data_IF_917289652779
#
_entry.id   IF_917289652779
#
_cell.length_a   1.000
_cell.length_b   1.000
_cell.length_c   1.000
_cell.angle_alpha   90.00
_cell.angle_beta   90.00
_cell.angle_gamma   90.00
#
_symmetry.space_group_name_H-M   'P 1'
#
loop_
_entity.id
_entity.type
_entity.pdbx_description
1 polymer ?
#
# COMPACT_ATOMS: atom_id res chain seq x y z
N UNK A 1 -13.64 14.62 -10.45
CA UNK A 1 -12.60 14.44 -10.03
C UNK A 1 -12.26 15.65 -9.27
N UNK A 2 -12.74 16.04 -8.02
CA UNK A 2 -11.80 17.21 -7.34
C UNK A 2 -10.47 17.42 -7.42
N UNK A 3 -10.69 19.03 -7.37
CA UNK A 3 -9.04 19.43 -7.76
C UNK A 3 -8.17 19.22 -6.25
N UNK A 4 -8.32 18.23 -5.58
CA UNK A 4 -7.81 17.74 -5.00
C UNK A 4 -7.84 16.34 -4.02
N UNK A 5 -8.70 15.35 -5.23
CA UNK A 5 -8.85 14.37 -5.08
C UNK A 5 -7.49 13.40 -5.96
N UNK A 6 -7.27 14.31 -7.07
CA UNK A 6 -6.70 14.15 -8.26
C UNK A 6 -5.02 14.12 -7.89
N UNK A 7 -4.67 14.92 -7.08
CA UNK A 7 -3.36 15.33 -6.61
C UNK A 7 -3.09 14.18 -5.68
N UNK A 8 -3.97 14.30 -4.81
CA UNK A 8 -3.74 12.95 -3.34
C UNK A 8 -3.74 11.48 -4.10
N UNK A 9 -4.52 11.29 -5.31
CA UNK A 9 -4.18 9.80 -5.77
C UNK A 9 -2.60 9.64 -6.81
N UNK A 10 -2.13 11.07 -6.76
CA UNK A 10 -1.15 10.94 -7.70
C UNK A 10 0.16 10.89 -6.60
N UNK A 11 0.08 11.21 -5.50
CA UNK A 11 0.62 11.38 -4.50
C UNK A 11 0.49 9.71 -4.43
N UNK A 12 -0.38 9.00 -3.81
CA UNK A 12 -0.95 7.30 -3.43
C UNK A 12 -0.36 6.86 -4.52
N UNK A 13 -0.23 7.31 -5.69
CA UNK A 13 0.13 6.10 -7.03
C UNK A 13 1.76 5.73 -6.59
N UNK A 14 2.56 7.01 -6.09
CA UNK A 14 3.94 6.49 -5.47
C UNK A 14 4.45 5.29 -5.25
N UNK A 15 3.36 4.57 -4.06
CA UNK A 15 3.65 3.57 -3.92
C UNK A 15 3.76 2.48 -4.89
N UNK A 16 3.02 2.77 -5.82
CA UNK A 16 2.91 1.23 -6.63
C UNK A 16 4.24 1.42 -7.77
N UNK A 17 5.17 2.22 -6.94
CA UNK A 17 6.46 2.11 -8.18
C UNK A 17 7.10 1.06 -6.77
N UNK A 18 6.97 1.84 -5.22
CA UNK A 18 7.84 0.87 -4.17
C UNK A 18 7.02 -0.62 -4.52
N UNK A 19 6.04 -1.32 -4.40
CA UNK A 19 5.24 -2.32 -4.66
C UNK A 19 5.77 -3.31 -5.85
N UNK A 20 6.11 -2.40 -7.08
CA UNK A 20 7.09 -2.92 -8.58
C UNK A 20 8.05 -3.15 -7.68
N UNK A 21 8.91 -2.70 -6.74
CA UNK A 21 10.04 -3.03 -6.72
C UNK A 21 10.32 -4.17 -5.68
N UNK A 22 9.15 -3.97 -4.30
CA UNK A 22 8.82 -5.18 -3.49
C UNK A 22 8.37 -6.54 -4.40
N UNK A 23 7.96 -6.09 -5.29
CA UNK A 23 7.51 -7.80 -6.35
C UNK A 23 8.69 -8.00 -7.25
N UNK A 24 9.82 -7.66 -7.44
CA UNK A 24 10.80 -7.76 -8.32
C UNK A 24 11.95 -8.66 -6.92
N UNK A 25 11.88 -7.57 -6.29
CA UNK A 25 12.71 -8.46 -4.67
C UNK A 25 12.31 -9.58 -4.19
N UNK A 26 11.16 -9.91 -4.45
CA UNK A 26 11.00 -10.91 -4.25
C UNK A 26 10.52 -12.02 -5.31
N UNK A 27 10.63 -11.46 -6.60
CA UNK A 27 10.52 -12.42 -7.76
C UNK A 27 12.22 -13.36 -7.88
N UNK A 28 13.48 -12.36 -7.31
CA UNK A 28 14.68 -12.25 -7.06
C UNK A 28 15.61 -11.67 -8.44
N UNK A 29 14.65 -10.72 -8.64
CA UNK A 29 15.11 -10.00 -10.12
C UNK A 29 15.87 -8.86 -9.53
N UNK A 30 15.73 -8.52 -8.60
CA UNK A 30 16.49 -7.17 -7.34
C UNK A 30 16.67 -7.86 -6.13
N UNK A 31 18.02 -7.46 -5.60
CA UNK A 31 18.61 -8.10 -4.54
C UNK A 31 17.29 -7.68 -3.75
N UNK A 32 17.20 -8.39 -2.41
CA UNK A 32 16.58 -7.60 -1.24
C UNK A 32 17.21 -7.33 -0.38
N UNK A 33 16.58 -6.09 -0.11
CA UNK A 33 17.81 -4.71 0.90
C UNK A 33 17.62 -5.76 2.19
N UNK A 34 18.37 -4.73 3.66
CA UNK A 34 18.03 -5.11 4.31
C UNK A 34 17.44 -5.11 5.54
N UNK A 35 17.08 -3.80 5.29
CA UNK A 35 15.64 -3.05 5.77
C UNK A 35 14.46 -3.43 5.72
N UNK A 36 14.19 -3.50 4.16
CA UNK A 36 12.77 -4.02 3.88
C UNK A 36 12.71 -5.51 4.45
N UNK A 37 13.97 -6.61 4.22
CA UNK A 37 13.71 -8.04 5.09
C UNK A 37 13.88 -8.22 6.46
N UNK A 38 14.05 -7.26 7.72
CA UNK A 38 14.40 -6.77 8.53
C UNK A 38 12.55 -6.62 8.98
N UNK A 39 11.59 -5.49 8.31
CA UNK A 39 10.39 -5.03 8.33
C UNK A 39 9.57 -6.49 7.85
N UNK A 40 10.03 -7.10 6.99
CA UNK A 40 8.85 -8.06 6.24
C UNK A 40 8.89 -9.88 7.69
N UNK A 41 10.15 -10.02 8.48
CA UNK A 41 10.75 -11.02 8.80
C UNK A 41 9.88 -10.58 10.35
N UNK A 42 9.38 -9.82 10.62
CA UNK A 42 8.46 -9.37 11.74
C UNK A 42 6.72 -9.90 11.41
N UNK A 43 6.56 -9.95 10.06
CA UNK A 43 5.14 -11.08 9.99
C UNK A 43 5.43 -12.64 9.62
N UNK A 44 6.85 -12.75 8.85
CA UNK A 44 6.77 -13.95 7.93
C UNK A 44 7.70 -15.23 8.91
N UNK A 45 8.29 -14.57 9.75
CA UNK A 45 9.03 -15.56 11.15
C UNK A 45 8.29 -16.12 12.08
N UNK A 46 7.43 -15.31 12.61
CA UNK A 46 6.15 -16.24 12.98
C UNK A 46 5.41 -17.06 12.60
N UNK A 47 5.46 -17.03 11.49
CA UNK A 47 4.33 -17.69 10.64
C UNK A 47 5.08 -19.09 9.52
N UNK A 48 6.10 -18.98 9.61
CA UNK A 48 7.39 -19.56 8.78
C UNK A 48 6.90 -19.75 7.63
N UNK A 49 6.60 -18.21 7.17
CA UNK A 49 6.49 -17.98 5.37
C UNK A 49 7.97 -17.46 4.73
N UNK A 50 8.03 -18.26 3.53
CA UNK A 50 9.37 -17.40 2.74
C UNK A 50 9.30 -16.10 2.48
N UNK A 51 10.65 -15.75 2.93
CA UNK A 51 10.37 -14.03 2.68
C UNK A 51 10.20 -13.38 1.20
N UNK A 52 10.93 -14.12 0.26
CA UNK A 52 10.69 -13.61 -1.22
C UNK A 52 9.59 -14.03 -1.58
N UNK A 53 8.67 -15.15 -1.54
CA UNK A 53 6.92 -15.11 -2.01
C UNK A 53 6.24 -14.00 -1.29
N UNK A 54 5.96 -13.76 0.02
CA UNK A 54 5.95 -12.96 0.71
C UNK A 54 5.84 -11.24 0.45
N UNK A 55 6.93 -10.84 -0.24
CA UNK A 55 7.48 -9.71 -0.79
C UNK A 55 6.75 -9.80 -2.17
N UNK A 56 6.93 -11.20 -3.43
CA UNK A 56 6.10 -10.83 -4.26
C UNK A 56 4.59 -10.53 -4.23
N UNK A 57 4.19 -11.54 -3.40
CA UNK A 57 2.50 -11.12 -3.19
C UNK A 57 2.01 -9.80 -3.00
N UNK A 58 2.96 -9.21 -2.12
CA UNK A 58 2.92 -7.95 -1.25
C UNK A 58 3.26 -7.02 -2.25
N UNK A 59 4.07 -6.83 -3.05
CA UNK A 59 4.49 -5.88 -3.80
C UNK A 59 3.14 -5.95 -5.51
N UNK A 60 2.66 -6.96 -5.57
CA UNK A 60 1.40 -7.16 -6.58
C UNK A 60 0.12 -6.68 -5.79
N UNK A 61 0.23 -7.04 -5.03
CA UNK A 61 -1.13 -6.60 -4.00
C UNK A 61 -1.03 -5.36 -3.54
N UNK A 62 0.11 -4.22 -3.80
CA UNK A 62 0.32 -2.83 -3.32
C UNK A 62 0.16 -2.08 -5.03
N UNK A 63 0.47 -2.77 -5.69
CA UNK A 63 -0.11 -2.39 -7.47
C UNK A 63 -1.21 -2.70 -8.36
N UNK A 64 -2.23 -3.43 -7.25
CA UNK A 64 -3.16 -3.87 -7.54
C UNK A 64 -3.74 -3.14 -7.12
N UNK A 65 -3.69 -2.82 -5.73
CA UNK A 65 -4.35 -1.45 -4.69
C UNK A 65 -4.00 -0.34 -5.54
N UNK A 66 -3.38 0.11 -5.96
CA UNK A 66 -2.86 1.31 -6.91
C UNK A 66 -3.87 1.31 -7.59
N UNK A 67 -3.63 0.23 -8.90
CA UNK A 67 -4.23 0.64 -10.07
C UNK A 67 -6.25 0.60 -9.58
N UNK A 68 -6.52 0.18 -8.42
CA UNK A 68 -7.86 0.38 -8.04
C UNK A 68 -8.59 1.79 -7.57
N UNK A 69 -7.33 2.66 -7.51
CA UNK A 69 -7.70 3.77 -6.93
C UNK A 69 -7.77 4.58 -8.20
N UNK A 70 -7.31 4.21 -9.51
CA UNK A 70 -7.91 4.74 -10.63
C UNK A 70 -8.91 4.13 -11.32
N UNK A 71 -9.46 2.92 -10.99
CA UNK A 71 -10.49 2.65 -11.62
C UNK A 71 -9.85 2.07 -12.56
N UNK A 72 -9.08 1.27 -12.81
CA UNK A 72 -7.82 0.40 -13.11
C UNK A 72 -8.01 -1.51 -12.94
N UNK A 73 -8.34 -2.63 -13.46
CA UNK A 73 -7.52 -3.63 -13.18
C UNK A 73 -9.33 -4.05 -12.39
N UNK A 74 -9.41 -5.28 -12.02
CA UNK A 74 -10.41 -6.73 -11.34
C UNK A 74 -10.64 -6.03 -10.25
N UNK A 75 -9.85 -5.61 -9.41
CA UNK A 75 -10.44 -5.25 -8.49
C UNK A 75 -10.95 -4.07 -7.57
N UNK A 76 -12.38 -3.96 -7.10
CA UNK A 76 -13.07 -3.00 -6.73
C UNK A 76 -12.31 -2.19 -5.68
N UNK A 77 -12.92 -0.69 -5.99
CA UNK A 77 -12.26 -0.45 -4.55
C UNK A 77 -12.87 -0.59 -3.08
N UNK A 78 -13.89 -0.78 -2.81
CA UNK A 78 -14.22 -1.37 -1.96
C UNK A 78 -13.74 -2.15 -1.56
N UNK A 79 -12.65 -3.09 -1.92
CA UNK A 79 -12.11 -4.28 -0.88
C UNK A 79 -10.61 -3.67 -1.07
N UNK A 80 -10.15 -3.00 -2.28
CA UNK A 80 -8.56 -2.17 -2.57
C UNK A 80 -8.48 -1.82 -1.24
N UNK A 81 -9.55 -0.34 -1.09
CA UNK A 81 -9.26 0.54 -0.07
C UNK A 81 -9.06 -0.24 1.52
N UNK A 82 -9.83 -0.64 2.10
CA UNK A 82 -9.30 -1.46 3.37
C UNK A 82 -7.99 -2.54 3.13
N UNK A 83 -7.70 -3.34 2.16
CA UNK A 83 -6.45 -4.14 1.68
C UNK A 83 -5.43 -3.18 2.30
N UNK A 84 -5.30 -1.74 1.28
CA UNK A 84 -4.44 -0.75 1.01
C UNK A 84 -4.11 -0.34 2.63
N UNK A 85 -5.16 0.32 3.70
CA UNK A 85 -5.38 0.41 5.08
C UNK A 85 -4.28 -0.48 5.59
N UNK A 86 -5.00 -1.92 5.35
CA UNK A 86 -3.98 -2.91 6.13
C UNK A 86 -2.92 -3.52 5.87
N UNK A 87 -2.44 -3.43 5.06
CA UNK A 87 -1.11 -3.34 4.03
C UNK A 87 -0.01 -1.85 5.30
N UNK A 88 -0.81 -0.68 4.68
CA UNK A 88 -0.42 0.60 5.91
C UNK A 88 0.34 0.25 7.07
N UNK A 89 -0.79 -0.02 7.49
CA UNK A 89 -0.76 -0.80 9.13
C UNK A 89 0.26 -1.39 9.67
N UNK A 90 0.69 -2.77 8.45
CA UNK A 90 1.16 -3.76 8.76
C UNK A 90 2.48 -3.27 8.35
N UNK A 91 3.01 -2.45 7.36
CA UNK A 91 4.36 -1.62 7.15
C UNK A 91 4.35 -0.82 8.32
N UNK A 92 3.44 -0.11 8.92
CA UNK A 92 3.72 1.20 10.30
C UNK A 92 4.40 0.44 11.17
N UNK A 93 3.43 -1.25 11.42
CA UNK A 93 3.91 -2.32 12.57
C UNK A 93 5.25 -2.38 12.56
N UNK A 94 5.84 -2.84 11.23
CA UNK A 94 6.65 -3.59 10.74
C UNK A 94 8.31 -2.30 10.92
N UNK A 95 7.64 -1.40 10.47
CA UNK A 95 8.78 -0.33 10.24
C UNK A 95 9.16 0.32 12.30
N UNK A 96 8.10 0.67 12.91
CA UNK A 96 8.40 0.79 14.70
C UNK A 96 8.62 -0.81 15.06
N UNK A 97 8.87 -1.66 14.52
CA UNK A 97 9.12 -3.05 15.25
C UNK A 97 11.07 -2.95 14.52
N UNK A 98 11.17 -2.61 14.16
CA UNK A 98 12.75 -2.74 13.57
C UNK A 98 13.45 -1.17 14.33
N UNK A 99 12.51 -0.38 14.72
CA UNK A 99 13.30 1.14 15.26
C UNK A 99 13.50 1.82 14.29
N UNK A 100 12.75 1.60 13.27
CA UNK A 100 11.99 2.73 12.30
C UNK A 100 11.15 3.55 12.57
N UNK A 101 11.11 4.69 12.26
CA UNK A 101 10.29 5.72 12.34
C UNK A 101 9.01 5.33 11.25
N UNK A 102 7.79 5.11 11.78
CA UNK A 102 6.91 4.49 11.17
C UNK A 102 5.62 5.91 10.52
N UNK A 103 6.62 6.87 10.20
CA UNK A 103 5.56 8.20 10.36
C UNK A 103 5.35 8.20 8.52
N UNK A 104 6.29 7.64 7.30
CA UNK A 104 5.65 7.64 6.41
C UNK A 104 4.68 6.69 6.33
N UNK A 105 4.60 5.31 6.66
CA UNK A 105 3.51 4.61 6.55
C UNK A 105 2.18 5.52 7.42
N UNK A 106 2.33 6.23 8.30
CA UNK A 106 1.37 6.84 9.17
C UNK A 106 0.51 7.76 8.27
N UNK A 107 1.44 8.62 7.61
CA UNK A 107 1.19 9.75 6.86
C UNK A 107 0.33 9.10 5.59
N UNK A 108 0.42 7.79 4.94
CA UNK A 108 0.41 7.26 4.18
C UNK A 108 -1.09 6.75 4.36
N UNK A 109 -1.67 6.60 5.43
CA UNK A 109 -2.83 5.73 6.28
C UNK A 109 -3.51 7.68 6.06
N UNK A 110 -3.23 8.71 6.74
CA UNK A 110 -3.99 9.69 6.76
C UNK A 110 -4.22 9.66 5.26
N UNK A 111 -3.57 9.91 4.71
CA UNK A 111 -3.67 10.36 3.15
C UNK A 111 -4.94 9.52 2.56
N UNK A 112 -4.98 8.34 2.47
CA UNK A 112 -5.90 7.36 2.20
C UNK A 112 -7.33 7.59 2.42
N UNK A 113 -6.94 7.54 4.02
CA UNK A 113 -8.56 8.24 5.11
C UNK A 113 -9.09 9.39 4.70
N UNK A 114 -8.23 10.64 4.07
CA UNK A 114 -8.62 11.66 3.30
C UNK A 114 -9.13 11.35 1.85
N UNK A 115 -8.64 10.62 1.20
CA UNK A 115 -9.04 10.30 -0.26
C UNK A 115 -10.60 9.86 -0.11
N UNK A 116 -10.68 8.56 0.90
CA UNK A 116 -12.56 7.88 0.86
C UNK A 116 -13.02 8.97 1.16
N UNK A 117 -12.92 9.52 2.60
CA UNK A 117 -13.84 11.03 2.57
C UNK A 117 -14.29 11.77 2.14
N UNK A 118 -12.72 12.44 0.93
CA UNK A 118 -13.18 12.74 -0.13
C UNK A 118 -14.22 12.24 -1.21
N UNK A 119 -14.06 11.00 -1.70
CA UNK A 119 -14.78 10.49 -2.71
C UNK A 119 -16.01 10.11 -2.45
N UNK A 120 -16.33 10.22 -0.98
CA UNK A 120 -17.21 9.61 -0.29
C UNK A 120 -18.16 10.87 -0.74
N UNK A 121 -17.76 12.03 -0.12
CA UNK A 121 -18.68 13.30 -0.31
C UNK A 121 -18.58 13.94 -2.16
N UNK A 122 -17.83 13.41 -2.35
CA UNK A 122 -18.60 13.51 -4.58
C UNK A 122 -19.32 12.79 -4.84
N UNK A 123 -19.49 11.64 -4.80
CA UNK A 123 -20.87 10.60 -4.44
C UNK A 123 -22.02 11.29 -4.37
N UNK A 124 -22.04 11.76 -3.17
CA UNK A 124 -23.48 12.42 -2.45
C UNK A 124 -23.96 13.51 -3.25
N UNK A 125 -22.95 14.09 -3.80
CA UNK A 125 -23.12 15.91 -4.34
C UNK A 125 -23.60 15.77 -5.30
N UNK A 126 -23.72 14.36 -6.17
CA UNK A 126 -23.94 14.22 -7.35
C UNK A 126 -25.60 13.19 -7.36
N UNK A 127 -25.76 13.29 -6.64
CA UNK A 127 -27.16 12.63 -6.29
C UNK A 127 -28.21 13.15 -5.88
N UNK A 128 -27.65 15.05 -5.37
CA UNK A 128 -28.75 15.99 -5.83
C UNK A 128 -28.66 16.84 -6.75
#
# INVERSE_FOLDING_TARGET
MSKFTFPLKCFLSSVGVTGAFTALMGLGIVPLDAGMAAVGNVFVEPLSIPLKPFFAFLGTCKMLGVASLWGLGPMPRSIALPGLLTAASCGAYGHYAVGEGPYIAIAYIGMLAALYILEGKEKSSKKE
#
